data_IF_103090473096
#
_entry.id   IF_103090473096
#
_cell.length_a   1.000
_cell.length_b   1.000
_cell.length_c   1.000
_cell.angle_alpha   90.00
_cell.angle_beta   90.00
_cell.angle_gamma   90.00
#
_symmetry.space_group_name_H-M   'P 1'
#
loop_
_entity.id
_entity.type
_entity.pdbx_description
1 polymer ?
#
# COMPACT_ATOMS: atom_id res chain seq x y z
N UNK A 1 42.45 -10.09 14.52
CA UNK A 1 41.39 -9.20 14.67
C UNK A 1 41.00 -9.45 13.30
N UNK A 2 39.63 -9.97 13.20
CA UNK A 2 39.10 -10.06 12.01
C UNK A 2 37.70 -9.05 12.15
N UNK A 3 37.86 -8.58 10.86
CA UNK A 3 36.97 -7.19 10.83
C UNK A 3 36.24 -7.71 10.43
N UNK A 4 34.63 -7.85 10.71
CA UNK A 4 33.37 -8.11 10.24
C UNK A 4 33.05 -6.88 9.67
N UNK A 5 33.64 -6.82 7.82
CA UNK A 5 32.49 -6.00 7.18
C UNK A 5 30.73 -6.18 7.23
N UNK A 6 30.14 -5.59 7.64
CA UNK A 6 28.94 -5.10 7.69
C UNK A 6 28.49 -5.31 6.30
N UNK A 7 27.57 -6.73 5.66
CA UNK A 7 27.22 -7.43 4.15
C UNK A 7 26.28 -6.27 3.62
N UNK A 8 26.71 -4.65 3.87
CA UNK A 8 25.49 -3.53 2.89
C UNK A 8 27.15 -2.57 2.85
N UNK A 9 27.97 -2.41 2.60
CA UNK A 9 29.02 -1.53 1.81
C UNK A 9 29.49 -2.25 0.39
N UNK A 10 28.09 -2.46 -0.53
CA UNK A 10 28.18 -2.91 -1.96
C UNK A 10 27.22 -1.71 -2.30
N UNK A 11 28.42 -0.91 -3.51
CA UNK A 11 27.69 -0.08 -4.41
C UNK A 11 26.27 -0.76 -5.25
N UNK A 12 25.47 -0.49 -4.99
CA UNK A 12 24.21 -0.43 -6.12
C UNK A 12 24.41 0.37 -7.28
N UNK A 13 25.26 -0.82 -8.50
CA UNK A 13 24.83 -0.07 -9.83
C UNK A 13 24.00 -0.34 -10.50
N UNK A 14 22.99 0.66 -10.83
CA UNK A 14 22.49 0.36 -12.28
C UNK A 14 20.90 0.04 -11.50
N UNK A 15 19.98 0.46 -10.84
CA UNK A 15 18.89 0.11 -10.10
C UNK A 15 17.90 1.43 -10.37
N UNK A 16 18.49 2.42 -10.59
CA UNK A 16 17.11 3.54 -10.53
C UNK A 16 17.46 4.50 -12.32
N UNK A 17 16.51 4.06 -12.73
CA UNK A 17 16.15 4.61 -14.10
C UNK A 17 15.68 6.15 -13.33
N UNK A 18 16.24 7.11 -13.49
CA UNK A 18 15.96 8.65 -13.24
C UNK A 18 15.19 9.27 -14.88
N UNK A 19 14.41 8.71 -15.70
CA UNK A 19 13.60 9.02 -16.71
C UNK A 19 12.89 9.33 -16.32
N UNK A 20 12.49 10.61 -16.72
CA UNK A 20 10.95 11.48 -16.79
C UNK A 20 10.15 10.66 -17.77
N UNK A 21 9.38 10.21 -17.13
CA UNK A 21 8.42 9.60 -17.99
C UNK A 21 7.43 10.67 -18.69
N UNK A 22 7.64 11.44 -19.80
CA UNK A 22 6.64 12.28 -20.77
C UNK A 22 6.08 11.36 -21.88
N UNK A 23 4.57 11.79 -21.64
CA UNK A 23 3.24 10.96 -21.97
C UNK A 23 3.07 11.80 -23.17
N UNK A 24 3.32 11.03 -24.39
CA UNK A 24 1.91 11.25 -25.42
C UNK A 24 0.99 10.63 -25.62
N UNK A 25 -0.52 10.21 -25.55
CA UNK A 25 -1.66 9.98 -26.06
C UNK A 25 -1.78 9.68 -27.48
N UNK A 26 -1.93 8.43 -27.54
CA UNK A 26 -2.57 8.04 -28.12
C UNK A 26 -3.46 7.06 -27.89
N UNK A 27 -4.65 7.13 -28.38
CA UNK A 27 -5.88 6.40 -27.62
C UNK A 27 -6.64 5.28 -28.48
N UNK A 28 -6.77 4.23 -28.21
CA UNK A 28 -6.82 3.19 -29.00
C UNK A 28 -8.58 3.13 -28.45
N UNK A 29 -9.15 2.54 -29.48
CA UNK A 29 -10.67 2.87 -29.07
C UNK A 29 -11.44 1.64 -29.29
N UNK A 30 -10.86 0.58 -28.56
CA UNK A 30 -11.21 -1.02 -28.94
C UNK A 30 -11.58 -1.94 -27.69
N UNK A 31 -11.57 -0.79 -26.72
CA UNK A 31 -12.06 -1.92 -25.67
C UNK A 31 -13.43 -2.01 -25.08
N UNK A 32 -14.48 -2.83 -24.87
CA UNK A 32 -15.93 -2.78 -24.52
C UNK A 32 -15.81 -2.34 -23.01
N UNK A 33 -16.29 -0.67 -23.10
CA UNK A 33 -16.40 0.08 -21.79
C UNK A 33 -17.49 -0.60 -21.00
N UNK A 34 -17.24 -1.39 -20.22
CA UNK A 34 -18.31 -1.58 -18.67
C UNK A 34 -17.91 0.05 -18.23
N UNK A 35 -18.81 0.69 -18.10
CA UNK A 35 -19.37 1.88 -17.40
C UNK A 35 -19.09 2.11 -15.68
N UNK A 36 -17.66 2.54 -15.34
CA UNK A 36 -17.44 2.91 -14.21
C UNK A 36 -19.23 2.86 -13.60
N UNK A 37 -19.18 2.54 -12.18
CA UNK A 37 -20.16 2.56 -10.73
C UNK A 37 -20.31 4.56 -10.88
N UNK A 38 -21.31 5.35 -10.70
CA UNK A 38 -21.50 6.19 -10.87
C UNK A 38 -20.88 6.83 -9.18
N UNK A 39 -19.62 7.95 -9.44
CA UNK A 39 -19.19 8.70 -8.43
C UNK A 39 -19.85 9.53 -7.91
N UNK A 40 -19.74 9.69 -6.90
CA UNK A 40 -21.21 10.42 -6.36
C UNK A 40 -20.69 12.11 -6.47
N UNK A 41 -21.71 12.12 -7.65
CA UNK A 41 -21.17 13.29 -8.44
C UNK A 41 -21.87 14.55 -7.42
N UNK A 42 -22.99 14.00 -7.02
CA UNK A 42 -24.00 15.04 -5.78
C UNK A 42 -22.84 15.68 -4.58
N UNK A 43 -21.70 14.89 -4.08
CA UNK A 43 -21.04 14.88 -2.91
C UNK A 43 -19.60 16.03 -3.25
N UNK A 44 -19.31 16.09 -4.46
CA UNK A 44 -18.59 16.94 -5.32
C UNK A 44 -18.98 18.58 -6.04
N UNK A 45 -20.18 18.99 -5.90
CA UNK A 45 -21.19 19.62 -6.75
C UNK A 45 -20.93 21.30 -5.61
N UNK A 46 -20.78 20.99 -4.58
CA UNK A 46 -20.12 22.36 -3.88
C UNK A 46 -19.25 22.53 -4.14
N UNK A 47 -18.58 23.65 -2.68
CA UNK A 47 -17.17 23.89 -3.10
C UNK A 47 -15.91 22.78 -2.49
N UNK A 48 -16.85 21.84 -3.21
CA UNK A 48 -15.55 20.47 -2.96
C UNK A 48 -15.49 19.66 -1.77
N UNK A 49 -15.67 18.22 -1.48
CA UNK A 49 -15.06 17.56 -0.34
C UNK A 49 -13.43 17.91 -0.57
N UNK A 50 -13.42 18.89 -0.06
CA UNK A 50 -11.91 19.70 0.00
C UNK A 50 -10.89 18.64 0.58
N UNK A 51 -9.48 19.20 0.79
CA UNK A 51 -8.87 18.59 1.76
C UNK A 51 -8.59 18.54 3.18
N UNK A 52 -9.38 20.23 3.19
CA UNK A 52 -9.68 20.51 4.74
C UNK A 52 -11.01 20.18 5.21
N UNK A 53 -11.77 19.59 4.35
CA UNK A 53 -13.35 19.40 5.10
C UNK A 53 -12.97 18.17 6.65
N UNK A 54 -14.13 18.47 7.18
CA UNK A 54 -14.08 17.82 8.37
C UNK A 54 -13.87 16.25 8.50
N UNK A 55 -13.49 15.95 9.54
CA UNK A 55 -13.81 14.48 9.76
C UNK A 55 -15.62 13.52 9.44
N UNK A 56 -16.02 14.30 9.99
CA UNK A 56 -17.83 13.75 9.82
C UNK A 56 -18.10 14.05 8.37
N UNK A 57 -17.81 14.95 7.50
CA UNK A 57 -18.23 15.65 6.66
C UNK A 57 -17.41 14.52 5.39
N UNK A 58 -16.40 14.10 5.20
CA UNK A 58 -15.38 13.14 4.68
C UNK A 58 -15.98 11.68 5.31
N UNK A 59 -16.26 11.41 6.27
CA UNK A 59 -17.32 10.10 6.76
C UNK A 59 -18.63 9.90 5.79
N UNK A 60 -19.07 10.84 5.59
CA UNK A 60 -20.68 10.87 5.50
C UNK A 60 -20.57 10.84 3.86
N UNK A 61 -19.50 11.69 3.20
CA UNK A 61 -19.69 11.18 2.02
C UNK A 61 -19.06 9.51 1.77
N UNK A 62 -18.05 9.51 2.03
CA UNK A 62 -17.72 7.72 2.14
C UNK A 62 -18.69 7.17 2.27
N UNK A 63 -19.31 7.21 2.94
CA UNK A 63 -20.81 6.22 3.41
C UNK A 63 -21.52 6.42 2.29
N UNK A 64 -21.99 7.32 1.75
CA UNK A 64 -22.89 7.94 0.88
C UNK A 64 -22.34 7.24 -0.70
N UNK A 65 -20.77 7.23 -0.57
CA UNK A 65 -20.15 6.37 -2.09
C UNK A 65 -20.18 5.14 -2.20
N UNK A 66 -20.41 4.41 -1.17
CA UNK A 66 -20.77 3.15 -1.03
C UNK A 66 -19.32 2.53 0.13
N UNK A 67 -18.83 3.54 0.79
CA UNK A 67 -17.53 2.58 1.29
C UNK A 67 -17.82 2.66 2.99
N UNK A 68 -19.48 2.27 3.02
CA UNK A 68 -19.85 1.71 4.83
C UNK A 68 -18.89 0.50 5.33
N UNK A 69 -18.92 -0.46 4.66
CA UNK A 69 -18.49 -1.72 4.54
C UNK A 69 -16.98 -1.24 5.48
N UNK A 70 -16.69 -0.96 4.39
CA UNK A 70 -14.73 -1.22 5.12
C UNK A 70 -14.34 0.03 6.38
N UNK A 71 -15.24 0.86 6.33
CA UNK A 71 -15.29 2.12 7.55
C UNK A 71 -15.59 1.35 8.71
N UNK A 72 -16.82 0.50 8.39
CA UNK A 72 -17.33 -0.05 9.81
C UNK A 72 -16.26 -1.08 10.17
N UNK A 73 -15.55 -1.82 9.08
CA UNK A 73 -14.64 -2.95 9.67
C UNK A 73 -13.41 -1.91 10.15
N UNK A 74 -12.90 -1.03 9.97
CA UNK A 74 -12.20 -0.11 10.25
C UNK A 74 -12.22 0.01 11.71
N UNK A 75 -13.97 0.58 12.21
CA UNK A 75 -14.10 1.05 13.48
C UNK A 75 -13.99 -0.04 14.21
N UNK A 76 -14.71 -1.19 13.76
CA UNK A 76 -14.48 -2.12 14.82
C UNK A 76 -13.21 -2.90 15.16
N UNK A 77 -12.06 -3.34 13.93
CA UNK A 77 -10.89 -3.55 14.45
C UNK A 77 -10.17 -2.17 14.83
N UNK A 78 -10.01 -1.28 14.80
CA UNK A 78 -9.16 -0.24 15.43
C UNK A 78 -9.74 0.69 16.26
N UNK A 79 -10.16 0.10 17.35
CA UNK A 79 -11.32 1.38 18.19
C UNK A 79 -10.31 2.25 19.17
N UNK A 80 -10.84 3.42 19.14
CA UNK A 80 -10.35 4.55 19.29
C UNK A 80 -10.20 4.55 21.21
N UNK A 81 -8.78 5.54 21.14
CA UNK A 81 -8.58 6.03 22.21
C UNK A 81 -9.13 6.95 22.83
N UNK A 82 -8.90 7.70 24.02
CA UNK A 82 -10.40 8.59 24.59
C UNK A 82 -9.67 9.87 24.51
N UNK A 83 -8.42 10.13 23.38
CA UNK A 83 -8.02 11.13 22.85
C UNK A 83 -8.46 11.17 21.29
N UNK A 84 -8.92 10.14 20.64
CA UNK A 84 -9.18 9.85 19.27
C UNK A 84 -8.34 10.78 18.13
N UNK A 85 -7.62 11.29 18.65
CA UNK A 85 -6.46 12.36 17.56
C UNK A 85 -5.27 12.60 18.14
N UNK A 86 -4.61 11.04 18.19
CA UNK A 86 -3.31 11.24 18.57
C UNK A 86 -2.27 12.16 17.42
N UNK A 87 -1.74 12.95 18.26
CA UNK A 87 -0.53 14.03 17.74
C UNK A 87 0.51 13.05 16.97
N UNK A 88 -0.01 12.56 15.93
CA UNK A 88 0.63 11.84 14.94
C UNK A 88 0.39 12.29 13.64
N UNK A 89 1.63 11.14 12.69
CA UNK A 89 1.80 11.66 11.23
C UNK A 89 0.42 10.61 10.81
N UNK A 90 0.23 11.80 9.03
CA UNK A 90 -1.15 10.86 8.69
C UNK A 90 -0.85 9.76 8.45
N UNK A 91 -2.09 8.62 8.59
CA UNK A 91 -2.40 7.20 9.10
C UNK A 91 -1.58 6.53 7.64
N UNK A 92 -2.23 7.17 6.48
CA UNK A 92 -1.53 6.67 5.45
C UNK A 92 0.34 6.73 5.21
N UNK A 93 1.09 6.94 6.17
CA UNK A 93 2.35 6.57 6.26
C UNK A 93 2.73 5.32 6.69
N UNK A 94 1.78 4.50 7.49
CA UNK A 94 1.79 3.26 7.81
C UNK A 94 1.91 2.43 6.70
N UNK A 95 1.17 2.32 5.95
CA UNK A 95 1.31 1.48 4.79
C UNK A 95 1.96 2.19 3.46
N UNK A 96 2.27 3.05 3.48
CA UNK A 96 3.15 3.69 2.77
C UNK A 96 4.68 3.14 3.42
N UNK A 97 5.13 3.05 4.31
CA UNK A 97 6.41 3.21 4.56
C UNK A 97 6.65 0.84 4.58
N UNK A 98 5.63 0.61 5.08
CA UNK A 98 5.83 -0.39 4.99
C UNK A 98 5.52 -1.15 2.91
N UNK A 99 5.10 -0.76 2.20
CA UNK A 99 5.56 -0.90 0.55
C UNK A 99 6.55 -0.76 0.51
N UNK A 100 7.22 0.76 0.86
CA UNK A 100 8.48 0.95 0.08
C UNK A 100 9.70 0.15 0.70
N UNK A 101 9.60 -0.49 1.69
CA UNK A 101 10.56 -1.49 2.69
C UNK A 101 10.15 -2.49 1.57
N UNK A 102 9.54 -3.22 1.01
CA UNK A 102 9.00 -4.55 0.19
C UNK A 102 10.21 -4.14 -1.06
N UNK A 103 10.50 -5.07 -1.29
CA UNK A 103 11.27 -5.49 -2.28
C UNK A 103 10.74 -5.72 -3.91
N UNK A 104 10.45 -5.75 -5.42
CA UNK A 104 10.11 -5.05 -6.14
C UNK A 104 9.21 -5.02 -6.15
N UNK A 105 8.20 -3.81 -5.53
CA UNK A 105 7.15 -3.60 -4.88
C UNK A 105 6.85 -1.58 -5.42
N UNK A 106 6.13 -1.01 -6.35
CA UNK A 106 6.21 0.19 -6.62
C UNK A 106 4.60 0.19 -5.58
N UNK A 107 4.86 1.88 -5.38
CA UNK A 107 3.61 2.43 -4.44
C UNK A 107 3.24 3.49 -5.31
N UNK A 108 1.77 3.06 -5.15
CA UNK A 108 0.74 4.86 -5.77
C UNK A 108 0.33 5.10 -5.33
N UNK A 109 0.22 6.87 -5.07
CA UNK A 109 -0.48 7.27 -3.99
C UNK A 109 -1.82 8.64 -4.89
N UNK A 110 -3.05 7.82 -4.71
CA UNK A 110 -4.08 8.55 -5.20
C UNK A 110 -4.52 9.79 -3.92
N UNK A 111 -4.39 10.74 -4.25
CA UNK A 111 -4.37 11.80 -3.30
C UNK A 111 -4.06 13.40 -3.67
N UNK A 112 -4.21 14.14 -2.55
CA UNK A 112 -3.67 15.77 -3.22
C UNK A 112 -2.58 16.16 -3.37
N UNK A 113 -1.71 16.82 -3.61
CA UNK A 113 -0.72 17.30 -4.06
C UNK A 113 0.13 17.41 -2.35
N UNK A 114 -0.61 18.23 -1.31
CA UNK A 114 -0.02 17.96 -0.36
C UNK A 114 -0.19 17.46 0.65
N UNK A 115 -1.22 16.08 0.69
CA UNK A 115 -0.91 14.64 1.33
C UNK A 115 0.15 13.93 0.59
N UNK A 116 0.83 14.05 -0.64
CA UNK A 116 1.34 13.13 -1.01
C UNK A 116 2.91 13.89 -0.85
N UNK A 117 3.51 15.27 -0.89
CA UNK A 117 4.26 15.98 -0.42
C UNK A 117 4.45 15.48 1.02
N UNK A 118 3.58 15.32 1.99
CA UNK A 118 3.85 15.49 3.35
C UNK A 118 4.52 13.92 3.58
N UNK A 119 3.76 12.72 2.56
CA UNK A 119 3.84 11.47 2.59
C UNK A 119 5.35 10.97 2.48
N UNK A 120 5.46 11.81 0.98
CA UNK A 120 7.32 11.58 0.57
C UNK A 120 7.88 12.06 1.15
N UNK A 121 8.01 13.05 2.13
CA UNK A 121 8.89 13.88 2.50
C UNK A 121 9.06 13.01 3.63
N UNK A 122 7.80 12.77 4.68
CA UNK A 122 7.72 12.07 5.92
C UNK A 122 9.03 10.34 5.76
N UNK A 123 8.54 9.61 4.37
CA UNK A 123 8.88 8.51 4.02
C UNK A 123 10.95 8.56 3.46
N UNK A 124 11.21 9.85 3.20
CA UNK A 124 12.47 10.24 2.55
C UNK A 124 13.28 10.30 4.51
N UNK A 125 12.46 10.63 5.41
CA UNK A 125 13.21 10.86 6.65
C UNK A 125 13.68 9.85 7.49
N UNK A 126 12.55 8.99 6.65
CA UNK A 126 12.79 7.34 7.49
C UNK A 126 13.53 6.37 6.74
N UNK A 127 14.27 7.02 5.71
CA UNK A 127 15.02 5.89 5.07
C UNK A 127 14.42 5.48 3.87
N UNK A 128 13.27 5.59 3.25
CA UNK A 128 13.05 4.84 2.11
C UNK A 128 13.61 5.95 1.30
N UNK A 129 13.74 5.37 0.39
CA UNK A 129 14.83 5.75 -0.74
C UNK A 129 14.32 5.24 -2.48
N UNK A 130 12.81 4.59 -2.52
CA UNK A 130 12.13 4.38 -3.38
C UNK A 130 11.27 5.91 -4.18
N UNK A 131 10.99 5.74 -5.07
CA UNK A 131 10.16 6.40 -5.47
C UNK A 131 8.48 6.16 -5.12
N UNK A 132 8.10 7.38 -4.86
CA UNK A 132 6.38 7.24 -4.98
C UNK A 132 5.56 8.03 -6.01
N UNK A 133 4.91 6.60 -6.72
CA UNK A 133 3.91 7.49 -7.88
C UNK A 133 2.75 7.86 -7.53
N UNK A 134 2.86 8.90 -8.13
CA UNK A 134 1.46 10.33 -7.46
C UNK A 134 0.51 10.15 -9.15
N UNK A 135 -1.25 9.80 -8.65
CA UNK A 135 -2.26 9.86 -9.55
C UNK A 135 -2.40 11.42 -8.65
N UNK A 136 -2.48 12.59 -9.94
CA UNK A 136 -3.26 13.88 -9.33
C UNK A 136 -4.56 13.95 -9.61
N UNK A 137 -5.36 14.85 -8.85
CA UNK A 137 -6.71 14.58 -9.22
C UNK A 137 -7.01 16.33 -9.21
N UNK A 138 -8.49 17.13 -9.53
CA UNK A 138 -8.73 18.60 -9.49
C UNK A 138 -10.13 17.82 -9.10
N UNK A 139 -11.20 18.85 -8.95
CA UNK A 139 -12.89 18.67 -8.83
C UNK A 139 -13.38 18.17 -9.96
N UNK A 140 -12.96 18.41 -10.98
CA UNK A 140 -13.08 17.91 -12.25
C UNK A 140 -13.24 16.16 -11.95
N UNK A 141 -11.74 15.94 -12.34
CA UNK A 141 -11.65 13.95 -12.13
C UNK A 141 -12.25 13.99 -10.76
N UNK A 142 -12.79 14.38 -10.38
CA UNK A 142 -13.41 13.71 -8.97
C UNK A 142 -14.32 12.96 -9.18
N UNK A 143 -15.12 14.28 -10.27
CA UNK A 143 -16.71 14.23 -10.44
C UNK A 143 -16.76 13.41 -11.60
N UNK A 144 -15.99 13.24 -12.44
CA UNK A 144 -15.97 12.40 -14.06
C UNK A 144 -15.24 11.06 -13.85
N UNK A 145 -15.07 10.85 -13.01
CA UNK A 145 -14.43 9.22 -12.97
C UNK A 145 -12.69 9.13 -13.56
N UNK A 146 -12.69 10.26 -14.04
CA UNK A 146 -10.99 10.93 -15.01
C UNK A 146 -10.35 10.19 -13.67
N UNK A 147 -10.45 10.10 -12.47
CA UNK A 147 -9.24 9.74 -11.30
C UNK A 147 -8.83 8.09 -11.25
N UNK A 148 -10.23 7.93 -11.89
CA UNK A 148 -10.27 6.00 -11.72
C UNK A 148 -9.71 5.73 -13.07
N UNK A 149 -9.95 6.27 -14.36
CA UNK A 149 -8.70 6.34 -15.40
C UNK A 149 -7.31 6.27 -15.39
N UNK A 150 -7.26 7.83 -14.66
CA UNK A 150 -5.70 7.81 -14.57
C UNK A 150 -4.95 7.31 -13.77
N UNK A 151 -5.62 6.29 -13.07
CA UNK A 151 -5.14 5.25 -11.84
C UNK A 151 -4.80 4.03 -12.64
N UNK A 152 -5.97 3.29 -13.21
CA UNK A 152 -5.70 2.65 -13.96
C UNK A 152 -4.69 2.67 -15.18
N UNK A 153 -4.81 3.58 -15.89
CA UNK A 153 -3.65 3.84 -17.05
C UNK A 153 -2.43 3.71 -16.26
N UNK A 154 -2.59 4.27 -14.82
CA UNK A 154 -0.86 4.42 -14.47
C UNK A 154 -0.41 3.28 -14.24
N UNK A 155 -0.91 2.06 -13.72
CA UNK A 155 -0.82 1.04 -13.07
C UNK A 155 -0.87 0.63 -14.22
N UNK A 156 -1.64 0.11 -15.70
CA UNK A 156 -0.97 -0.76 -17.02
C UNK A 156 0.38 -0.20 -17.40
N UNK A 157 0.36 1.29 -17.17
CA UNK A 157 2.23 1.91 -17.86
C UNK A 157 3.55 1.35 -16.29
N UNK A 158 3.04 0.70 -15.32
CA UNK A 158 3.95 0.81 -14.46
C UNK A 158 4.13 -1.36 -14.16
N UNK A 159 3.28 -1.63 -14.83
CA UNK A 159 3.23 -3.34 -14.56
C UNK A 159 4.06 -3.85 -15.79
N UNK A 160 5.76 -3.53 -15.08
CA UNK A 160 6.59 -4.65 -15.60
C UNK A 160 7.11 -5.81 -14.28
N UNK A 161 6.74 -7.01 -14.87
CA UNK A 161 6.69 -8.00 -14.27
C UNK A 161 8.97 -8.55 -14.00
N UNK A 162 9.41 -7.58 -14.95
CA UNK A 162 10.94 -7.86 -14.75
C UNK A 162 11.45 -6.86 -13.19
N UNK A 163 10.27 -6.02 -13.14
CA UNK A 163 10.96 -5.03 -12.13
C UNK A 163 9.99 -5.33 -10.39
N UNK A 164 9.05 -5.38 -10.88
CA UNK A 164 7.72 -5.74 -9.71
C UNK A 164 7.16 -6.66 -9.93
N UNK A 165 7.00 -7.52 -8.90
CA UNK A 165 6.09 -8.32 -8.33
C UNK A 165 4.83 -7.97 -7.74
N UNK A 166 4.41 -6.62 -7.37
CA UNK A 166 3.01 -6.28 -6.80
C UNK A 166 3.32 -4.57 -6.83
N UNK A 167 2.06 -4.04 -7.49
CA UNK A 167 1.83 -2.46 -7.14
C UNK A 167 0.81 -2.32 -6.01
N UNK A 168 1.01 -1.58 -5.04
CA UNK A 168 0.36 -0.79 -4.32
C UNK A 168 -0.66 0.10 -4.30
N UNK A 169 -1.46 0.32 -4.38
CA UNK A 169 -2.62 1.81 -4.68
C UNK A 169 -3.31 2.30 -3.80
N UNK A 170 -2.92 3.19 -3.09
CA UNK A 170 -3.42 3.94 -1.89
C UNK A 170 -4.32 4.71 -2.21
N UNK A 171 -5.95 4.75 -1.70
CA UNK A 171 -6.48 5.69 -1.80
C UNK A 171 -6.39 6.89 -0.32
N UNK A 172 -6.43 8.07 -0.37
CA UNK A 172 -6.07 8.86 0.72
C UNK A 172 -7.73 9.21 0.77
N UNK A 173 -7.99 10.47 1.63
CA UNK A 173 -8.79 10.55 2.07
C UNK A 173 -9.59 11.24 1.18
N UNK A 174 -9.78 12.36 0.20
CA UNK A 174 -10.93 12.62 -0.73
C UNK A 174 -11.01 11.79 -1.69
N UNK A 175 -10.29 11.04 -2.35
CA UNK A 175 -10.57 10.07 -3.08
C UNK A 175 -11.00 8.56 -2.26
N UNK A 176 -10.56 8.16 -1.16
CA UNK A 176 -11.75 7.26 -0.52
C UNK A 176 -12.80 8.03 -0.32
N UNK A 177 -13.27 9.19 0.11
CA UNK A 177 -14.58 10.00 0.80
C UNK A 177 -15.43 9.95 -0.90
N UNK A 178 -14.32 10.55 -1.79
CA UNK A 178 -15.71 10.32 -3.23
C UNK A 178 -15.76 9.03 -3.56
N UNK A 179 -15.48 7.75 -3.27
CA UNK A 179 -15.60 6.66 -3.75
C UNK A 179 -14.72 6.39 -4.99
N UNK A 180 -13.68 6.35 -4.88
CA UNK A 180 -13.06 6.34 -6.17
C UNK A 180 -12.55 4.59 -5.59
N UNK A 181 -13.28 3.46 -7.13
CA UNK A 181 -13.35 2.19 -6.15
C UNK A 181 -12.01 1.21 -7.09
N UNK A 182 -11.10 1.26 -6.25
CA UNK A 182 -9.98 0.52 -6.61
C UNK A 182 -9.94 -1.17 -6.98
N UNK A 183 -11.01 -1.29 -6.21
CA UNK A 183 -11.90 -3.29 -6.61
C UNK A 183 -12.05 -3.15 -8.58
N UNK A 184 -12.19 -2.51 -8.87
CA UNK A 184 -12.73 -2.68 -10.30
C UNK A 184 -11.24 -2.63 -10.86
N UNK A 185 -10.00 -2.00 -10.50
CA UNK A 185 -8.96 -2.60 -11.24
C UNK A 185 -8.48 -3.97 -11.28
N UNK A 186 -7.89 -4.30 -12.44
CA UNK A 186 -7.28 -6.31 -12.62
C UNK A 186 -6.50 -6.61 -11.22
N UNK A 187 -6.90 -7.82 -10.52
CA UNK A 187 -5.80 -8.13 -9.46
C UNK A 187 -4.64 -8.21 -9.85
N UNK A 188 -4.24 -8.70 -11.18
CA UNK A 188 -3.23 -8.67 -11.93
C UNK A 188 -2.87 -8.09 -13.24
N UNK A 189 -1.73 -7.60 -13.57
CA UNK A 189 -1.23 -6.94 -14.65
C UNK A 189 -0.29 -7.68 -15.20
N UNK A 190 0.37 -8.85 -16.94
CA UNK A 190 1.63 -9.12 -17.12
C UNK A 190 2.36 -10.17 -16.00
N UNK A 191 1.56 -10.33 -14.67
CA UNK A 191 2.13 -11.44 -14.10
C UNK A 191 2.41 -10.49 -12.73
N UNK A 192 2.11 -9.19 -12.47
CA UNK A 192 2.34 -7.65 -11.30
C UNK A 192 0.76 -8.23 -10.49
N UNK A 193 1.09 -8.15 -9.26
CA UNK A 193 -0.50 -7.93 -8.66
C UNK A 193 -0.48 -6.95 -8.17
N UNK A 194 -1.49 -6.59 -8.63
CA UNK A 194 -2.56 -4.93 -8.29
C UNK A 194 -3.08 -4.88 -7.04
N UNK A 195 -3.07 -4.03 -6.03
CA UNK A 195 -3.57 -4.02 -4.50
C UNK A 195 -3.97 -2.75 -4.24
N UNK A 196 -5.26 -2.59 -3.93
CA UNK A 196 -5.62 -1.27 -3.62
C UNK A 196 -6.23 -1.35 -2.75
N UNK A 197 -6.06 -0.09 -1.56
CA UNK A 197 -5.81 -0.30 -0.74
C UNK A 197 -7.01 1.70 0.04
N UNK A 198 -7.98 1.30 0.56
CA UNK A 198 -8.59 3.12 1.44
C UNK A 198 -7.26 2.93 2.28
N UNK A 199 -6.92 4.40 2.45
CA UNK A 199 -6.33 4.17 3.89
C UNK A 199 -6.51 5.97 3.98
N UNK A 200 -8.16 6.24 4.58
CA UNK A 200 -8.10 7.82 5.03
C UNK A 200 -7.76 7.80 6.37
N UNK A 201 -7.27 9.05 6.31
CA UNK A 201 -7.24 9.54 8.21
C UNK A 201 -8.60 9.91 8.72
N UNK A 202 -9.38 10.02 7.81
CA UNK A 202 -10.70 10.00 9.07
C UNK A 202 -10.98 8.22 9.38
N UNK A 203 -10.78 7.44 8.82
CA UNK A 203 -11.18 6.27 8.90
C UNK A 203 -10.01 5.48 9.81
N UNK A 204 -8.74 5.02 9.18
CA UNK A 204 -8.14 4.93 10.28
C UNK A 204 -7.15 5.77 11.28
N UNK A 205 -7.39 4.82 12.96
CA UNK A 205 -6.89 5.84 13.94
C UNK A 205 -5.80 6.60 13.39
N UNK A 206 -4.48 5.47 13.28
CA UNK A 206 -2.69 5.87 13.29
C UNK A 206 -2.26 4.75 12.16
N UNK A 207 -1.21 5.81 12.15
CA UNK A 207 0.18 5.11 11.38
C UNK A 207 0.93 3.50 11.81
N UNK A 208 0.20 3.60 12.88
CA UNK A 208 0.51 1.80 13.06
C UNK A 208 -0.33 1.11 12.88
N UNK A 209 -1.95 1.14 12.52
CA UNK A 209 -2.58 0.37 12.14
C UNK A 209 -2.86 0.52 10.77
N UNK A 210 -2.52 1.48 9.95
CA UNK A 210 -2.26 1.62 8.31
C UNK A 210 -1.07 0.52 7.85
N UNK A 211 -0.56 -0.31 8.72
CA UNK A 211 0.79 -1.12 8.36
C UNK A 211 -0.67 -2.10 8.08
N UNK A 212 -1.12 -2.42 9.37
CA UNK A 212 -1.82 -3.95 9.28
C UNK A 212 -2.89 -3.68 8.07
N UNK A 213 -3.28 -2.75 7.61
CA UNK A 213 -4.47 -2.38 6.43
C UNK A 213 -4.02 -3.07 5.56
N UNK A 214 -2.40 -2.57 5.25
CA UNK A 214 -1.34 -3.39 4.23
C UNK A 214 -0.82 -4.52 4.19
N UNK A 215 -0.49 -4.95 5.23
CA UNK A 215 0.18 -6.38 5.11
C UNK A 215 -1.57 -7.42 5.12
N UNK A 216 -2.80 -7.07 5.59
CA UNK A 216 -3.83 -7.93 5.38
C UNK A 216 -4.04 -8.06 4.46
N UNK A 217 -4.14 -6.98 3.04
CA UNK A 217 -4.62 -6.89 1.89
C UNK A 217 -3.70 -7.90 1.15
N UNK A 218 -2.19 -7.80 1.70
CA UNK A 218 -0.90 -8.48 0.69
C UNK A 218 -0.94 -9.74 1.23
N UNK A 219 -1.52 -10.71 2.59
CA UNK A 219 -1.97 -11.95 3.15
C UNK A 219 -3.07 -12.46 2.67
N UNK A 220 -4.17 -11.75 2.39
CA UNK A 220 -5.54 -12.17 1.62
C UNK A 220 -5.51 -12.61 0.13
N UNK A 221 -4.15 -11.66 -0.70
CA UNK A 221 -4.34 -12.11 -1.88
C UNK A 221 -2.95 -13.32 -1.92
N UNK A 222 -2.18 -13.48 -1.19
CA UNK A 222 -1.61 -14.41 -1.13
C UNK A 222 -1.81 -15.84 -0.33
N UNK A 223 -2.69 -15.86 0.37
CA UNK A 223 -3.85 -17.13 0.42
C UNK A 223 -4.43 -17.39 -0.65
N UNK A 224 -5.55 -16.10 -1.32
CA UNK A 224 -5.76 -16.71 -2.61
C UNK A 224 -5.08 -17.49 -3.43
N UNK A 225 -4.13 -16.64 -3.70
CA UNK A 225 -2.99 -17.57 -4.80
C UNK A 225 -2.44 -19.25 -4.27
N UNK A 226 -2.01 -18.91 -3.09
CA UNK A 226 -1.86 -20.32 -2.03
C UNK A 226 -3.25 -21.62 -2.32
N UNK A 227 -4.38 -21.23 -2.57
CA UNK A 227 -5.56 -22.08 -2.40
C UNK A 227 -5.77 -22.60 -4.59
N UNK A 228 -4.85 -21.66 -5.04
CA UNK A 228 -5.25 -22.12 -6.31
C UNK A 228 -4.23 -22.91 -6.70
N UNK A 229 -2.88 -23.19 -6.06
CA UNK A 229 -1.93 -24.23 -6.16
C UNK A 229 -0.47 -23.74 -5.94
N UNK A 230 0.69 -24.51 -6.30
CA UNK A 230 1.76 -24.63 -5.85
C UNK A 230 2.43 -22.72 -5.98
N UNK A 231 2.95 -22.35 -4.93
CA UNK A 231 3.01 -21.47 -5.02
C UNK A 231 5.26 -20.95 -5.05
N UNK A 232 5.77 -19.97 -5.75
CA UNK A 232 7.19 -19.57 -5.54
C UNK A 232 7.49 -19.76 -4.15
N UNK A 233 8.29 -21.22 -3.99
CA UNK A 233 9.61 -21.10 -2.47
C UNK A 233 9.87 -19.87 -1.96
N UNK A 234 9.86 -19.01 -0.69
CA UNK A 234 10.98 -18.08 -0.12
C UNK A 234 12.10 -17.80 -0.91
N UNK A 235 13.28 -17.24 -0.81
CA UNK A 235 14.13 -16.96 -1.15
C UNK A 235 15.17 -17.98 -0.23
N UNK A 236 14.83 -17.74 1.30
CA UNK A 236 15.23 -17.98 2.56
C UNK A 236 15.19 -19.74 2.27
N UNK A 237 14.06 -20.76 2.04
CA UNK A 237 14.15 -21.69 1.96
C UNK A 237 13.51 -22.28 3.62
N UNK A 238 13.19 -23.23 3.56
CA UNK A 238 12.64 -23.62 4.87
C UNK A 238 14.05 -23.82 5.67
N UNK A 239 13.49 -23.51 7.29
CA UNK A 239 14.28 -23.23 8.19
C UNK A 239 14.21 -25.27 8.54
N UNK A 240 15.74 -25.58 9.13
CA UNK A 240 15.69 -26.51 9.49
C UNK A 240 15.58 -26.92 11.19
N UNK A 241 15.06 -25.94 11.76
CA UNK A 241 14.42 -25.80 12.93
C UNK A 241 12.98 -25.04 12.90
N UNK A 242 12.02 -25.81 14.23
CA UNK A 242 10.75 -24.96 14.21
C UNK A 242 10.55 -23.50 14.18
N UNK A 243 10.15 -22.61 13.32
CA UNK A 243 10.16 -21.40 13.39
C UNK A 243 8.47 -21.08 13.87
N UNK A 244 9.05 -19.54 14.50
CA UNK A 244 7.65 -18.59 14.91
C UNK A 244 8.15 -17.55 14.55
N UNK A 245 6.41 -17.58 13.33
CA UNK A 245 6.08 -16.63 12.45
C UNK A 245 5.69 -15.31 13.69
N UNK A 246 6.34 -14.16 12.99
CA UNK A 246 6.87 -12.51 13.83
C UNK A 246 5.85 -11.68 12.91
N UNK A 247 4.46 -11.33 13.87
CA UNK A 247 3.39 -10.26 13.55
C UNK A 247 3.80 -9.01 14.04
N UNK A 248 3.98 -7.87 13.52
CA UNK A 248 4.44 -6.42 13.62
C UNK A 248 5.41 -6.19 12.83
N UNK A 249 5.58 -4.89 12.40
CA UNK A 249 6.76 -3.67 11.78
C UNK A 249 8.16 -4.00 12.66
N UNK A 250 8.58 -4.73 12.01
CA UNK A 250 10.10 -5.19 12.85
C UNK A 250 11.29 -4.01 11.86
N UNK A 251 12.22 -3.69 12.99
CA UNK A 251 13.11 -2.90 12.70
C UNK A 251 14.37 -3.97 12.15
N UNK A 252 15.35 -3.36 11.47
CA UNK A 252 16.55 -4.61 10.77
C UNK A 252 17.05 -5.15 11.96
N UNK A 253 17.61 -4.74 13.36
CA UNK A 253 18.09 -5.73 14.20
C UNK A 253 16.79 -6.54 14.71
N UNK A 254 15.51 -6.71 15.16
CA UNK A 254 14.87 -7.42 15.73
C UNK A 254 14.76 -8.41 15.41
N UNK A 255 14.84 -8.73 14.42
CA UNK A 255 14.69 -10.54 13.85
C UNK A 255 15.93 -11.17 14.86
N UNK A 256 17.01 -9.96 14.49
CA UNK A 256 18.42 -10.61 15.34
C UNK A 256 18.27 -10.93 16.74
N UNK A 257 17.66 -10.28 16.98
CA UNK A 257 17.64 -10.14 18.90
C UNK A 257 16.56 -11.04 19.20
N UNK A 258 15.59 -11.17 18.38
CA UNK A 258 14.40 -12.18 18.66
C UNK A 258 15.22 -13.44 18.68
N UNK A 259 15.98 -13.61 17.35
CA UNK A 259 16.49 -15.18 16.92
C UNK A 259 17.62 -15.59 18.26
N UNK A 260 18.19 -14.82 18.94
CA UNK A 260 18.90 -14.98 19.89
C UNK A 260 18.40 -15.28 21.36
N UNK A 261 16.88 -14.81 21.34
CA UNK A 261 15.82 -15.15 22.49
C UNK A 261 15.55 -16.45 22.79
N UNK A 262 15.24 -16.62 21.07
CA UNK A 262 14.58 -17.76 20.72
C UNK A 262 15.57 -19.10 20.49
N UNK A 263 16.66 -19.02 20.07
CA UNK A 263 17.60 -20.17 20.28
C UNK A 263 17.97 -21.45 21.29
N UNK A 264 17.74 -20.98 22.67
CA UNK A 264 18.03 -21.95 23.66
C UNK A 264 17.02 -23.02 23.92
N UNK A 265 15.76 -22.16 22.86
CA UNK A 265 14.73 -22.84 23.02
C UNK A 265 14.84 -24.13 21.94
N UNK A 266 15.56 -23.92 20.93
CA UNK A 266 15.49 -24.52 19.85
C UNK A 266 14.72 -24.31 18.86
N UNK A 267 14.32 -23.03 19.05
CA UNK A 267 13.43 -22.16 17.75
C UNK A 267 14.45 -21.43 16.81
N UNK A 268 13.38 -20.86 15.82
CA UNK A 268 14.46 -19.99 15.10
C UNK A 268 13.07 -18.95 14.51
N UNK A 269 13.77 -17.42 14.52
CA UNK A 269 12.83 -16.50 14.12
C UNK A 269 12.23 -17.17 12.52
N UNK A 270 10.95 -16.70 12.32
CA UNK A 270 10.35 -17.18 11.44
C UNK A 270 9.90 -16.09 10.47
N UNK A 271 9.10 -16.08 9.41
CA UNK A 271 8.55 -14.82 8.23
C UNK A 271 7.80 -13.93 9.49
N UNK A 272 7.97 -12.56 8.65
CA UNK A 272 7.66 -11.68 9.45
C UNK A 272 6.77 -10.83 8.91
N UNK A 273 5.57 -10.07 9.21
CA UNK A 273 4.45 -10.03 8.65
C UNK A 273 4.24 -8.55 9.74
N UNK A 274 4.42 -7.40 8.35
CA UNK A 274 4.79 -7.16 7.44
C UNK A 274 6.12 -7.53 6.35
N UNK A 275 5.70 -8.42 5.55
CA UNK A 275 6.93 -9.07 4.80
C UNK A 275 8.16 -7.92 4.30
N UNK A 276 9.15 -8.44 3.66
CA UNK A 276 9.96 -7.64 2.69
C UNK A 276 10.42 -7.90 0.88
N UNK A 277 9.64 -9.23 0.85
CA UNK A 277 9.24 -10.00 -0.30
C UNK A 277 8.11 -10.18 -0.83
N UNK A 278 7.72 -10.52 -1.84
CA UNK A 278 5.93 -10.99 -2.14
C UNK A 278 6.01 -12.47 -1.72
N UNK A 279 7.02 -13.26 -1.87
CA UNK A 279 7.04 -14.94 -1.74
C UNK A 279 7.56 -15.24 -0.11
N UNK A 280 7.24 -13.70 0.30
CA UNK A 280 7.71 -14.16 2.26
C UNK A 280 6.10 -14.36 2.52
N UNK A 281 5.33 -14.09 2.16
CA UNK A 281 3.81 -14.41 2.11
C UNK A 281 3.25 -15.38 2.89
N UNK A 282 3.50 -15.69 1.54
CA UNK A 282 3.49 -17.60 1.73
C UNK A 282 4.15 -18.30 2.75
N UNK A 283 5.22 -18.19 2.95
CA UNK A 283 5.28 -18.73 4.53
C UNK A 283 5.01 -18.38 5.76
N UNK A 284 4.63 -17.31 5.62
CA UNK A 284 3.95 -16.13 6.53
C UNK A 284 2.33 -16.99 6.74
N UNK A 285 1.85 -17.73 6.04
CA UNK A 285 0.38 -18.21 5.98
C UNK A 285 0.57 -19.91 6.17
#
# INVERSE_FOLDING_TARGET
MNAILPRYSGTIGESVAHDAVEVEIMVDDTAAAVAPPAINAAATKTDGLGCHAGKTELSAAAKAAGKSEILDRYAADYPKGPHDQPQSMCPAFGSLRVGLRMRRTATILSGSACCVYGLTFTSHFYGARRSVGYVPFNSETLVTGKLFEDIREAVFKLADPALYDTIIITNLCVPTASGVPLDLLPDEINGVRIIGIDVPGFGVPTHAEAKDVLAAAMLEYARKEVEQGPVQAPRGGRSERPTVALVGEMFPADPVGIGMMLEPLGLAAGPVVPTREWRELYAAL
#
